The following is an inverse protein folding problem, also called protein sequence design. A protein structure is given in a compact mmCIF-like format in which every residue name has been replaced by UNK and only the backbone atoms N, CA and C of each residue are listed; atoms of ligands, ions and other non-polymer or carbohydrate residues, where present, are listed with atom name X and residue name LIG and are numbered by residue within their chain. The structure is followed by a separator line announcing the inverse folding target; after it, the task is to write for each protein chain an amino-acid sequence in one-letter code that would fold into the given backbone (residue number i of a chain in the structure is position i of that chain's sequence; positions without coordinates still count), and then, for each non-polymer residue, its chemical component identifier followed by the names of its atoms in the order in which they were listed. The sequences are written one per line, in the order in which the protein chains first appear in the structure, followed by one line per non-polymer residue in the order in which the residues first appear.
data_IF_038991048512
#
_entry.id   IF_038991048512
#
_cell.length_a   1.000
_cell.length_b   1.000
_cell.length_c   1.000
_cell.angle_alpha   90.00
_cell.angle_beta   90.00
_cell.angle_gamma   90.00
#
_symmetry.space_group_name_H-M   'P 1'
#
loop_
_entity.id
_entity.type
_entity.pdbx_description
1 polymer ?
#
# COMPACT_ATOMS: atom_id res chain seq x y z
N UNK A 1 6.69 -21.74 45.35
CA UNK A 1 6.44 -20.70 44.55
C UNK A 1 7.09 -19.36 45.08
N UNK A 2 7.92 -19.18 43.87
CA UNK A 2 8.00 -17.78 44.24
C UNK A 2 7.57 -16.55 43.40
N UNK A 3 6.85 -15.72 44.41
CA UNK A 3 5.77 -14.36 43.68
C UNK A 3 6.39 -14.07 43.13
N UNK A 4 6.83 -13.55 41.59
CA UNK A 4 7.22 -12.87 40.73
C UNK A 4 6.93 -11.48 40.79
N UNK A 5 7.48 -10.08 41.03
CA UNK A 5 7.05 -8.88 41.13
C UNK A 5 7.29 -8.15 39.62
N UNK A 6 6.23 -7.01 39.34
CA UNK A 6 6.65 -6.53 38.44
C UNK A 6 8.07 -5.76 37.94
N UNK A 7 8.61 -5.62 38.64
CA UNK A 7 10.15 -5.63 38.86
C UNK A 7 11.25 -6.50 38.82
N UNK A 8 10.73 -8.19 38.23
CA UNK A 8 11.24 -8.91 38.25
C UNK A 8 11.70 -8.85 36.32
N UNK A 9 12.49 -9.17 35.38
CA UNK A 9 12.83 -9.02 34.09
C UNK A 9 13.75 -10.13 33.56
N UNK A 10 13.66 -10.49 32.72
CA UNK A 10 14.88 -11.02 31.99
C UNK A 10 15.04 -10.14 30.64
N UNK A 11 16.15 -10.03 29.80
CA UNK A 11 16.71 -9.54 28.56
C UNK A 11 17.59 -9.94 28.08
N UNK A 12 17.01 -10.78 27.13
CA UNK A 12 18.14 -11.69 26.30
C UNK A 12 18.29 -10.93 24.93
N UNK A 13 19.22 -10.73 25.14
CA UNK A 13 20.14 -9.64 23.19
C UNK A 13 20.30 -10.64 21.89
N UNK A 14 20.28 -9.74 20.82
CA UNK A 14 20.71 -10.28 19.93
C UNK A 14 22.25 -10.19 19.72
N UNK A 15 22.77 -9.47 20.37
CA UNK A 15 24.52 -9.56 20.52
C UNK A 15 25.04 -10.99 21.25
N UNK A 16 23.82 -11.59 21.57
CA UNK A 16 24.36 -12.92 22.82
C UNK A 16 24.56 -12.93 23.89
N UNK A 17 24.26 -11.48 24.56
CA UNK A 17 24.25 -11.17 25.89
C UNK A 17 22.79 -11.43 26.65
N UNK A 18 22.87 -11.96 28.14
CA UNK A 18 21.62 -11.66 28.38
C UNK A 18 21.57 -11.20 30.11
N UNK A 19 20.86 -10.48 30.56
CA UNK A 19 20.61 -10.43 31.61
C UNK A 19 19.38 -10.51 32.31
N UNK A 20 19.26 -10.51 33.57
CA UNK A 20 18.40 -10.52 34.63
C UNK A 20 18.13 -10.36 36.17
N UNK A 21 17.46 -9.76 36.61
CA UNK A 21 17.04 -9.14 37.62
C UNK A 21 15.56 -9.69 38.70
N UNK A 22 15.84 -10.99 39.39
CA UNK A 22 14.87 -10.86 40.52
C UNK A 22 14.74 -10.36 41.91
N UNK A 23 14.48 -9.55 41.74
CA UNK A 23 13.80 -8.86 43.40
C UNK A 23 13.00 -9.77 44.34
N UNK A 24 12.29 -10.72 43.54
CA UNK A 24 11.76 -11.44 44.55
C UNK A 24 12.55 -12.60 45.00
N UNK A 25 13.85 -12.80 44.92
CA UNK A 25 14.31 -14.03 44.98
C UNK A 25 15.98 -12.91 45.46
N UNK A 26 16.04 -12.25 46.58
CA UNK A 26 16.80 -11.36 46.88
C UNK A 26 17.75 -10.37 46.55
N UNK A 27 17.69 -10.16 45.15
CA UNK A 27 17.81 -9.06 44.18
C UNK A 27 18.54 -9.96 44.04
N UNK A 28 18.39 -11.18 43.13
CA UNK A 28 19.44 -11.60 42.30
C UNK A 28 19.56 -11.02 40.98
N UNK A 29 20.78 -10.86 40.79
CA UNK A 29 21.62 -10.19 39.76
C UNK A 29 22.49 -11.11 38.80
N UNK A 30 21.42 -11.66 37.68
CA UNK A 30 22.65 -12.43 37.05
C UNK A 30 22.73 -11.51 35.36
N UNK A 31 23.94 -12.15 34.88
CA UNK A 31 24.37 -11.61 33.15
C UNK A 31 25.47 -12.57 32.55
N UNK A 32 25.52 -12.71 31.38
CA UNK A 32 26.50 -13.53 30.79
C UNK A 32 26.13 -13.71 29.15
N UNK A 33 26.46 -14.57 28.55
CA UNK A 33 26.30 -14.99 27.64
C UNK A 33 25.62 -16.12 27.24
N UNK A 34 24.74 -16.31 26.27
CA UNK A 34 23.92 -17.46 25.87
C UNK A 34 23.97 -17.85 24.47
N UNK A 35 24.16 -19.37 24.29
CA UNK A 35 23.68 -19.77 23.42
C UNK A 35 22.45 -21.03 22.97
N UNK A 36 22.16 -21.08 21.75
CA UNK A 36 21.43 -22.38 21.49
C UNK A 36 21.16 -23.40 20.46
N UNK A 37 20.89 -24.50 20.85
CA UNK A 37 21.43 -25.66 20.39
C UNK A 37 19.64 -26.70 19.67
N UNK A 38 18.81 -26.42 19.23
CA UNK A 38 17.73 -26.76 18.76
C UNK A 38 16.89 -25.77 19.84
N UNK A 39 16.20 -27.35 20.84
CA UNK A 39 15.08 -26.65 22.05
C UNK A 39 15.77 -26.54 23.41
N UNK A 40 17.51 -26.29 23.44
CA UNK A 40 18.14 -26.11 24.39
C UNK A 40 18.83 -24.77 24.59
N UNK A 41 18.90 -24.25 25.67
CA UNK A 41 19.33 -22.78 26.01
C UNK A 41 20.06 -23.02 26.86
N UNK A 42 21.33 -22.42 26.67
CA UNK A 42 22.90 -22.54 27.17
C UNK A 42 22.73 -20.79 27.76
N UNK A 43 22.82 -20.75 29.29
CA UNK A 43 23.71 -19.55 29.76
C UNK A 43 24.50 -19.73 30.93
N UNK A 44 25.48 -18.85 29.74
CA UNK A 44 27.16 -18.95 30.54
C UNK A 44 27.29 -17.88 31.52
N UNK A 45 27.08 -18.31 32.38
CA UNK A 45 26.83 -16.94 33.37
C UNK A 45 28.63 -16.22 34.33
N UNK A 46 28.75 -14.91 33.52
CA UNK A 46 29.72 -13.95 34.42
C UNK A 46 29.15 -13.10 35.96
N UNK A 47 27.85 -13.09 35.79
CA UNK A 47 27.54 -13.45 37.41
C UNK A 47 26.27 -13.96 37.79
N UNK A 48 26.44 -14.83 38.49
CA UNK A 48 27.58 -15.55 39.60
C UNK A 48 28.75 -15.87 38.29
N UNK A 49 30.15 -16.05 38.87
CA UNK A 49 31.18 -16.28 38.26
C UNK A 49 30.50 -18.08 37.88
N UNK A 50 31.54 -18.90 36.76
CA UNK A 50 31.72 -19.94 36.85
C UNK A 50 30.83 -20.99 37.23
N UNK A 51 29.43 -20.81 36.58
CA UNK A 51 28.22 -21.54 36.40
C UNK A 51 27.90 -21.45 34.94
N UNK A 52 27.49 -22.31 34.74
CA UNK A 52 26.33 -22.58 33.20
C UNK A 52 25.18 -23.92 33.15
N UNK A 53 24.05 -23.13 32.73
CA UNK A 53 22.85 -23.62 33.40
C UNK A 53 22.06 -23.48 31.79
N UNK A 54 21.31 -25.14 31.48
CA UNK A 54 20.93 -25.42 30.54
C UNK A 54 19.68 -25.66 30.82
N UNK A 55 18.75 -25.20 29.89
CA UNK A 55 17.31 -24.58 29.63
C UNK A 55 16.93 -25.52 28.74
N UNK A 56 15.47 -26.30 29.25
CA UNK A 56 14.48 -26.69 27.88
C UNK A 56 13.68 -25.28 27.51
N UNK A 57 13.95 -25.03 26.29
CA UNK A 57 13.08 -23.75 26.11
C UNK A 57 11.55 -24.12 25.21
N UNK A 58 10.51 -23.51 25.75
CA UNK A 58 8.94 -24.14 25.03
C UNK A 58 8.88 -21.87 24.46
N UNK A 59 8.47 -21.60 23.67
CA UNK A 59 7.68 -20.72 23.20
C UNK A 59 6.10 -20.92 22.30
N UNK A 60 5.56 -20.30 23.23
CA UNK A 60 3.99 -20.00 23.14
C UNK A 60 3.60 -18.79 22.86
N UNK A 61 3.56 -18.47 21.95
CA UNK A 61 3.04 -16.55 21.44
C UNK A 61 4.10 -15.89 21.52
N UNK A 62 3.57 -15.06 23.01
CA UNK A 62 4.29 -14.16 23.78
C UNK A 62 4.61 -15.27 25.24
N UNK A 63 4.67 -16.12 25.63
CA UNK A 63 5.41 -16.76 26.98
C UNK A 63 6.37 -17.39 26.03
N UNK A 64 7.51 -17.06 26.65
CA UNK A 64 8.83 -18.28 26.99
C UNK A 64 8.87 -18.49 28.21
N UNK A 65 8.95 -20.49 27.92
CA UNK A 65 9.07 -20.93 29.07
C UNK A 65 10.20 -21.79 29.11
N UNK A 66 11.30 -21.47 30.24
CA UNK A 66 12.20 -22.39 30.35
C UNK A 66 12.02 -23.12 31.72
N UNK A 67 12.45 -24.53 31.43
CA UNK A 67 12.42 -26.04 32.32
C UNK A 67 13.92 -26.08 32.40
N UNK A 68 14.07 -26.40 33.66
CA UNK A 68 15.36 -26.78 34.04
C UNK A 68 14.76 -27.66 35.64
N UNK A 69 15.69 -28.78 35.64
CA UNK A 69 14.94 -29.69 36.72
C UNK A 69 13.35 -29.76 37.23
N UNK A 70 12.35 -29.78 36.69
CA UNK A 70 10.84 -29.91 37.17
C UNK A 70 10.62 -28.31 37.76
N UNK A 71 11.46 -27.79 37.63
CA UNK A 71 11.10 -26.20 37.56
C UNK A 71 10.40 -25.47 36.29
N UNK A 72 9.62 -24.96 35.95
CA UNK A 72 9.01 -23.96 35.34
C UNK A 72 9.15 -22.58 35.47
N UNK A 73 10.09 -21.65 34.36
CA UNK A 73 10.54 -20.45 34.31
C UNK A 73 9.51 -19.58 33.21
N UNK A 74 8.40 -19.41 33.77
CA UNK A 74 7.28 -18.52 32.55
C UNK A 74 7.96 -17.26 32.63
N UNK A 75 8.15 -16.43 31.60
CA UNK A 75 8.19 -15.25 31.36
C UNK A 75 7.28 -14.93 29.73
N UNK A 76 6.28 -13.30 30.13
CA UNK A 76 6.13 -12.99 29.44
C UNK A 76 6.04 -11.79 28.89
N UNK A 77 6.58 -11.90 27.69
CA UNK A 77 7.05 -10.48 26.61
C UNK A 77 6.23 -9.27 26.93
N UNK A 78 6.79 -8.20 27.58
CA UNK A 78 6.33 -7.22 27.60
C UNK A 78 6.76 -6.72 26.71
N UNK A 79 5.93 -6.31 25.89
CA UNK A 79 5.89 -5.56 24.17
C UNK A 79 6.34 -4.02 24.95
N UNK A 80 7.31 -3.55 24.88
CA UNK A 80 7.34 -2.30 24.97
C UNK A 80 7.93 -1.97 23.54
N UNK A 81 6.88 -1.68 23.31
CA UNK A 81 6.93 -0.76 22.01
C UNK A 81 7.83 0.62 22.04
N UNK A 82 8.87 0.30 21.86
CA UNK A 82 8.89 1.73 21.76
C UNK A 82 8.72 2.57 20.71
N UNK A 83 7.01 2.68 20.89
CA UNK A 83 6.66 4.19 20.55
C UNK A 83 7.41 5.45 21.07
N UNK A 84 8.11 5.49 20.44
CA UNK A 84 8.97 7.04 20.14
C UNK A 84 7.50 7.85 19.80
N UNK A 85 6.22 7.85 20.87
CA UNK A 85 5.22 8.80 21.09
C UNK A 85 6.15 10.06 21.43
N UNK A 86 6.72 10.40 20.41
CA UNK A 86 6.58 11.94 20.50
C UNK A 86 5.37 12.07 19.42
N UNK A 87 4.45 12.31 20.62
CA UNK A 87 3.35 13.24 20.14
C UNK A 87 3.76 14.83 19.91
N UNK A 88 4.64 14.65 19.18
CA UNK A 88 4.77 16.11 18.90
C UNK A 88 3.32 16.52 18.65
N UNK A 89 3.07 17.41 19.71
CA UNK A 89 1.95 17.97 20.11
C UNK A 89 2.24 19.14 18.92
N UNK A 90 2.04 18.55 18.00
CA UNK A 90 1.79 19.56 16.52
C UNK A 90 -0.04 19.92 16.77
N UNK A 91 0.16 21.32 17.38
CA UNK A 91 -1.35 21.43 16.97
C UNK A 91 -2.20 21.10 16.37
N UNK A 92 -3.80 20.89 16.08
CA UNK A 92 -4.55 20.32 15.33
C UNK A 92 -4.53 21.79 14.00
N UNK A 93 -4.10 23.21 14.32
CA UNK A 93 -4.40 24.02 13.53
C UNK A 93 -2.93 24.12 12.56
N UNK A 94 -1.58 23.47 13.27
CA UNK A 94 -0.69 23.28 12.00
C UNK A 94 -0.74 22.28 11.11
N UNK A 95 -1.33 21.00 11.85
CA UNK A 95 -1.70 19.83 10.52
C UNK A 95 -2.23 20.60 9.48
N UNK A 96 -3.55 21.09 9.75
CA UNK A 96 -4.58 21.54 9.01
C UNK A 96 -4.03 22.63 8.19
N UNK A 97 -3.16 23.19 8.35
CA UNK A 97 -2.39 24.81 7.87
C UNK A 97 -1.54 23.83 6.62
N UNK A 98 -0.89 23.15 7.12
CA UNK A 98 0.42 21.92 6.52
C UNK A 98 -0.64 21.25 5.50
N UNK A 99 -2.13 20.95 5.64
CA UNK A 99 -2.67 20.03 4.26
C UNK A 99 -2.76 21.48 3.62
N UNK A 100 -3.25 22.21 3.67
CA UNK A 100 -3.51 23.15 2.89
C UNK A 100 -2.80 23.91 2.08
N UNK A 101 -1.70 23.96 2.99
CA UNK A 101 -0.28 24.68 2.31
C UNK A 101 0.13 23.15 1.22
N UNK A 102 -0.15 22.37 1.54
CA UNK A 102 -0.03 20.82 0.59
C UNK A 102 -0.27 21.02 -0.60
N UNK A 103 -2.08 20.96 -0.47
CA UNK A 103 -2.80 21.12 -1.31
C UNK A 103 -2.55 22.53 -2.52
N UNK A 104 -2.32 23.46 -1.83
CA UNK A 104 -2.18 24.47 -2.60
C UNK A 104 -0.87 24.51 -3.61
N UNK A 105 -0.07 23.92 -3.31
CA UNK A 105 1.75 23.62 -3.95
C UNK A 105 1.03 22.96 -4.75
N UNK A 106 0.57 21.45 -4.60
CA UNK A 106 0.21 20.63 -5.73
C UNK A 106 -0.16 21.19 -6.71
N UNK A 107 -1.29 22.36 -6.31
CA UNK A 107 -2.40 23.17 -7.47
C UNK A 107 -1.11 23.94 -7.98
N UNK A 108 -0.39 24.82 -7.53
CA UNK A 108 0.62 25.37 -7.90
C UNK A 108 1.51 25.24 -8.64
N UNK A 109 1.78 23.20 -8.57
CA UNK A 109 2.88 22.88 -9.64
C UNK A 109 1.86 22.39 -10.99
N UNK A 110 1.00 22.05 -10.19
CA UNK A 110 -0.07 22.06 -11.96
C UNK A 110 -0.12 23.26 -12.72
N UNK A 111 -0.21 24.38 -12.09
CA UNK A 111 -0.47 25.90 -12.50
C UNK A 111 0.41 26.24 -13.25
N UNK A 112 1.84 26.16 -12.63
CA UNK A 112 3.09 25.79 -13.14
C UNK A 112 3.41 25.62 -14.70
N UNK A 113 2.86 24.29 -14.45
CA UNK A 113 2.90 23.53 -15.98
C UNK A 113 1.77 24.03 -16.91
N UNK A 114 0.93 25.09 -16.69
CA UNK A 114 -0.37 24.95 -18.00
C UNK A 114 0.04 25.45 -18.87
N UNK A 115 -0.67 24.66 -19.90
CA UNK A 115 -0.34 25.78 -21.33
C UNK A 115 -1.19 26.79 -21.55
N UNK A 116 -2.04 27.44 -21.05
CA UNK A 116 -2.70 28.62 -20.81
C UNK A 116 -3.52 28.66 -19.53
N UNK A 117 -2.71 29.12 -18.73
CA UNK A 117 -3.37 30.32 -17.51
C UNK A 117 -4.48 30.75 -17.51
N UNK A 118 -4.70 31.13 -18.76
CA UNK A 118 -6.05 32.54 -18.54
C UNK A 118 -7.24 31.82 -19.01
N UNK A 119 -7.04 30.32 -19.39
CA UNK A 119 -8.57 29.51 -19.74
C UNK A 119 -8.86 28.66 -18.62
N UNK A 120 -7.99 28.65 -17.83
CA UNK A 120 -8.05 27.41 -16.65
C UNK A 120 -9.83 27.81 -15.71
N UNK A 121 -10.68 26.84 -15.94
CA UNK A 121 -12.04 26.87 -15.71
C UNK A 121 -11.91 26.67 -13.76
N UNK A 122 -11.55 28.01 -13.27
CA UNK A 122 -11.50 27.78 -11.39
C UNK A 122 -12.90 27.48 -11.03
N UNK A 123 -13.82 27.70 -11.84
CA UNK A 123 -15.24 26.78 -10.76
C UNK A 123 -15.12 25.45 -10.87
N UNK A 124 -14.77 25.14 -11.87
CA UNK A 124 -14.02 23.52 -12.35
C UNK A 124 -13.21 22.47 -10.88
N UNK A 125 -12.56 23.51 -10.55
CA UNK A 125 -11.57 23.34 -9.77
C UNK A 125 -11.83 23.46 -8.52
N UNK A 126 -12.76 24.18 -8.09
CA UNK A 126 -13.25 24.57 -6.46
C UNK A 126 -14.23 23.36 -6.56
N UNK A 127 -14.88 23.03 -7.42
CA UNK A 127 -16.45 22.11 -7.08
C UNK A 127 -15.48 20.61 -7.27
N UNK A 128 -14.53 20.34 -8.32
CA UNK A 128 -13.84 19.18 -7.80
C UNK A 128 -12.89 19.31 -6.42
N UNK A 129 -12.09 20.30 -6.27
CA UNK A 129 -12.34 20.20 -4.59
C UNK A 129 -13.00 19.93 -3.76
N UNK A 130 -14.20 20.51 -3.64
CA UNK A 130 -15.11 20.24 -3.10
C UNK A 130 -15.86 19.05 -3.10
N UNK A 131 -15.91 18.64 -3.91
CA UNK A 131 -16.56 17.14 -4.19
C UNK A 131 -15.20 16.40 -3.01
N UNK A 132 -13.80 16.65 -3.47
CA UNK A 132 -13.02 15.64 -3.09
C UNK A 132 -12.84 15.63 -1.28
N UNK A 133 -13.23 17.19 -0.79
CA UNK A 133 -13.43 17.30 0.89
C UNK A 133 -14.76 16.72 1.15
N UNK A 134 -15.53 16.94 0.39
CA UNK A 134 -17.12 16.29 0.84
C UNK A 134 -17.22 14.50 0.82
N UNK A 135 -16.33 14.02 -0.14
CA UNK A 135 -16.35 12.57 -0.10
C UNK A 135 -15.01 12.10 1.21
N UNK A 136 -14.12 12.44 1.10
CA UNK A 136 -12.64 12.34 2.30
C UNK A 136 -13.48 12.49 3.55
N UNK A 137 -14.13 13.76 3.95
CA UNK A 137 -14.93 13.71 5.25
C UNK A 137 -16.43 12.67 5.12
N UNK A 138 -16.84 12.44 4.21
CA UNK A 138 -17.82 11.19 4.33
C UNK A 138 -17.55 10.18 4.93
N UNK A 139 -16.05 9.57 4.32
CA UNK A 139 -15.29 8.23 4.16
C UNK A 139 -14.87 8.14 5.36
N UNK A 140 -13.83 8.78 5.96
CA UNK A 140 -13.36 9.31 7.60
C UNK A 140 -13.93 9.70 8.41
N UNK A 141 -15.33 10.46 8.43
CA UNK A 141 -15.59 11.16 9.90
C UNK A 141 -17.15 11.00 9.80
N UNK A 142 -17.88 10.56 8.79
CA UNK A 142 -19.73 10.02 8.76
C UNK A 142 -19.41 8.73 9.16
N UNK A 143 -19.77 7.81 10.20
CA UNK A 143 -19.97 6.86 10.44
C UNK A 143 -20.73 6.16 9.62
N UNK A 144 -21.94 6.30 9.08
CA UNK A 144 -23.13 5.73 8.11
C UNK A 144 -22.16 5.38 6.86
N UNK A 145 -21.45 6.60 6.00
CA UNK A 145 -20.36 6.59 5.21
C UNK A 145 -19.43 5.28 5.54
N UNK A 146 -18.18 5.36 6.49
CA UNK A 146 -17.81 4.78 6.89
C UNK A 146 -17.88 3.41 6.87
N UNK A 147 -19.45 3.13 7.42
CA UNK A 147 -19.63 1.55 7.62
C UNK A 147 -20.28 1.23 6.29
N UNK A 148 -20.74 1.98 5.26
CA UNK A 148 -20.62 1.35 3.93
C UNK A 148 -19.25 0.78 3.34
N UNK A 149 -18.54 1.57 3.32
CA UNK A 149 -17.27 1.62 2.38
C UNK A 149 -16.57 0.34 3.46
N UNK A 150 -16.68 -0.03 4.99
CA UNK A 150 -16.20 -0.77 5.26
C UNK A 150 -16.90 -2.48 4.73
N UNK A 151 -18.01 -2.60 4.32
CA UNK A 151 -18.86 -3.47 3.54
C UNK A 151 -18.13 -3.85 2.50
N UNK A 152 -17.95 -3.22 1.27
CA UNK A 152 -17.11 -2.90 0.23
C UNK A 152 -16.00 -3.55 0.08
N UNK A 153 -15.38 -3.02 1.54
CA UNK A 153 -14.21 -3.28 1.53
C UNK A 153 -14.11 -4.47 1.98
N UNK A 154 -14.52 -5.25 2.82
CA UNK A 154 -15.05 -6.52 3.68
C UNK A 154 -15.37 -7.62 2.34
N UNK A 155 -16.19 -7.07 1.28
CA UNK A 155 -16.23 -7.42 0.12
C UNK A 155 -15.47 -8.32 -0.98
N UNK A 156 -14.90 -6.78 -0.90
CA UNK A 156 -13.77 -7.14 -2.09
C UNK A 156 -12.39 -7.92 -1.00
N UNK A 157 -12.21 -7.73 -0.08
CA UNK A 157 -11.12 -8.90 0.67
C UNK A 157 -11.91 -10.28 0.43
N UNK A 158 -13.03 -10.37 0.89
CA UNK A 158 -14.37 -11.68 0.82
C UNK A 158 -13.85 -12.78 -0.61
N UNK A 159 -13.94 -11.26 -1.92
CA UNK A 159 -13.63 -11.44 -3.04
C UNK A 159 -11.82 -12.07 -3.85
N UNK A 160 -11.17 -10.95 -2.83
CA UNK A 160 -9.67 -11.93 -2.67
C UNK A 160 -9.57 -13.31 -2.02
N UNK A 161 -10.35 -13.70 -1.35
CA UNK A 161 -10.10 -14.81 -0.53
C UNK A 161 -10.99 -16.21 -1.11
N UNK A 162 -11.27 -15.95 -2.26
CA UNK A 162 -12.00 -17.13 -3.24
C UNK A 162 -10.53 -17.07 -4.06
N UNK A 163 -9.97 -16.31 -4.67
CA UNK A 163 -8.50 -16.57 -5.84
C UNK A 163 -7.89 -17.66 -4.35
N UNK A 164 -7.56 -17.99 -3.04
CA UNK A 164 -6.93 -18.81 -2.40
C UNK A 164 -7.07 -20.13 -3.15
N UNK A 165 -8.30 -20.69 -3.51
CA UNK A 165 -9.00 -22.10 -3.37
C UNK A 165 -7.96 -22.26 -5.28
N UNK A 166 -7.99 -21.22 -5.92
CA UNK A 166 -7.46 -21.32 -7.25
C UNK A 166 -6.05 -21.79 -7.05
N UNK A 167 -5.64 -21.14 -5.98
CA UNK A 167 -4.10 -20.67 -5.97
C UNK A 167 -3.68 -22.36 -5.04
N UNK A 168 -4.31 -22.89 -4.17
CA UNK A 168 -4.48 -23.96 -3.31
C UNK A 168 -4.03 -25.56 -4.50
N UNK A 169 -5.09 -25.27 -5.13
CA UNK A 169 -5.70 -26.12 -6.00
C UNK A 169 -4.11 -26.10 -7.51
N UNK A 170 -3.65 -25.19 -7.39
CA UNK A 170 -2.42 -25.57 -8.66
C UNK A 170 -1.14 -25.61 -7.62
N UNK A 171 -1.03 -25.10 -6.54
CA UNK A 171 0.52 -25.28 -5.90
C UNK A 171 0.46 -25.21 -4.28
N UNK A 172 -0.47 -25.90 -4.07
CA UNK A 172 -0.66 -26.65 -2.54
C UNK A 172 0.01 -27.96 -3.34
N UNK A 173 0.55 -28.81 -2.25
CA UNK A 173 1.31 -30.04 -2.24
C UNK A 173 0.22 -30.94 -2.26
N UNK A 174 0.40 -31.84 -2.87
CA UNK A 174 -0.86 -33.00 -2.55
C UNK A 174 -0.72 -34.08 -1.24
N UNK A 175 0.48 -33.84 -0.27
CA UNK A 175 0.69 -34.53 0.56
C UNK A 175 0.75 -33.63 1.89
N UNK A 176 0.84 -32.37 1.83
CA UNK A 176 0.49 -31.45 2.86
C UNK A 176 -0.15 -30.70 2.86
N UNK A 177 -1.02 -30.68 1.89
CA UNK A 177 -1.97 -30.02 1.69
C UNK A 177 -1.87 -28.55 1.68
N UNK A 178 -0.73 -28.48 1.50
CA UNK A 178 -0.11 -26.53 2.12
C UNK A 178 0.62 -26.31 1.10
N UNK A 179 0.48 -24.88 0.30
CA UNK A 179 1.98 -24.31 -0.33
C UNK A 179 3.17 -24.48 0.41
N UNK A 180 4.28 -25.34 0.30
CA UNK A 180 5.34 -25.16 0.92
C UNK A 180 6.26 -23.91 0.45
N UNK A 181 6.76 -23.82 1.89
CA UNK A 181 7.78 -22.67 2.38
C UNK A 181 8.33 -21.60 1.33
N UNK A 182 8.95 -22.49 0.41
CA UNK A 182 9.53 -21.79 -0.95
C UNK A 182 9.16 -21.23 -1.90
N UNK A 183 7.88 -21.74 -2.18
CA UNK A 183 6.63 -20.97 -2.85
C UNK A 183 5.96 -20.14 -2.15
N UNK A 184 6.13 -19.78 -0.91
CA UNK A 184 5.25 -18.34 -0.09
C UNK A 184 5.71 -17.34 -0.48
N UNK A 185 5.49 -16.87 -1.90
CA UNK A 185 6.85 -15.64 -3.03
C UNK A 185 5.75 -14.75 -3.13
N UNK A 186 5.76 -13.88 -3.67
CA UNK A 186 5.17 -13.03 -4.74
C UNK A 186 4.52 -13.35 -5.77
N UNK A 187 5.25 -14.31 -6.68
CA UNK A 187 4.65 -15.00 -7.93
C UNK A 187 3.63 -16.03 -7.13
N UNK A 188 3.69 -16.47 -6.46
CA UNK A 188 2.46 -17.67 -6.07
C UNK A 188 1.21 -16.87 -5.21
N UNK A 189 1.22 -16.03 -4.76
CA UNK A 189 0.85 -15.29 -3.35
C UNK A 189 -0.49 -14.04 -3.89
N UNK A 190 0.43 -13.18 -5.24
CA UNK A 190 0.32 -12.20 -5.64
C UNK A 190 -0.82 -11.96 -6.91
N UNK A 191 -0.11 -12.47 -7.79
CA UNK A 191 -0.20 -12.59 -9.21
C UNK A 191 -1.06 -13.56 -9.71
N UNK A 192 -1.68 -14.31 -9.33
CA UNK A 192 -3.15 -15.25 -9.40
C UNK A 192 -4.29 -14.50 -9.17
N UNK A 193 -4.39 -13.10 -8.18
CA UNK A 193 -5.55 -12.25 -7.79
C UNK A 193 -5.60 -11.50 -9.09
N UNK A 194 -3.79 -11.25 -9.77
CA UNK A 194 -4.40 -10.13 -10.72
C UNK A 194 -5.02 -10.80 -12.14
N UNK A 195 -5.06 -12.32 -12.00
CA UNK A 195 -5.56 -12.85 -13.17
C UNK A 195 -7.08 -13.14 -12.59
N UNK A 196 -7.27 -13.75 -11.73
CA UNK A 196 -8.63 -13.66 -11.07
C UNK A 196 -9.78 -12.47 -11.01
N UNK A 197 -8.59 -11.08 -10.82
CA UNK A 197 -9.69 -10.12 -10.32
C UNK A 197 -10.05 -9.50 -12.60
N UNK A 198 -9.02 -9.94 -13.02
CA UNK A 198 -9.37 -9.53 -14.19
C UNK A 198 -10.19 -10.29 -15.40
N UNK A 199 -10.45 -11.87 -14.77
CA UNK A 199 -11.55 -12.27 -15.02
C UNK A 199 -12.65 -11.94 -14.69
N UNK A 200 -12.85 -11.98 -13.20
CA UNK A 200 -14.34 -10.92 -12.52
C UNK A 200 -14.83 -9.92 -13.33
N UNK A 201 -13.76 -9.00 -13.67
CA UNK A 201 -13.86 -7.76 -14.06
C UNK A 201 -14.58 -7.58 -15.57
N UNK A 202 -14.27 -8.65 -16.05
CA UNK A 202 -14.35 -9.27 -17.61
C UNK A 202 -15.81 -9.51 -17.71
N UNK A 203 -16.03 -10.48 -16.64
CA UNK A 203 -17.33 -10.67 -16.53
C UNK A 203 -18.64 -9.84 -16.28
N UNK A 204 -18.19 -8.72 -15.23
CA UNK A 204 -18.96 -7.89 -14.97
C UNK A 204 -19.16 -7.04 -16.19
N UNK A 205 -18.43 -6.70 -16.76
CA UNK A 205 -18.36 -6.09 -18.09
C UNK A 205 -19.33 -6.85 -19.01
N UNK A 206 -19.24 -8.05 -19.21
CA UNK A 206 -20.10 -8.97 -19.91
C UNK A 206 -21.57 -8.90 -19.62
N UNK A 207 -21.81 -9.01 -18.19
CA UNK A 207 -23.00 -8.86 -17.35
C UNK A 207 -23.76 -7.27 -17.79
N UNK A 208 -23.05 -6.50 -17.73
CA UNK A 208 -23.53 -4.87 -17.81
C UNK A 208 -23.54 -4.28 -16.43
N UNK A 209 -23.05 -5.07 -15.30
CA UNK A 209 -23.27 -4.62 -13.97
C UNK A 209 -21.93 -3.28 -13.88
N UNK A 210 -20.92 -3.41 -14.33
CA UNK A 210 -19.85 -2.34 -14.82
C UNK A 210 -20.09 -1.23 -15.07
N UNK A 211 -20.93 -1.41 -16.25
CA UNK A 211 -21.44 -0.17 -17.21
C UNK A 211 -22.24 0.24 -16.14
N UNK A 212 -23.26 -0.18 -15.21
CA UNK A 212 -24.25 0.25 -14.76
C UNK A 212 -23.85 1.73 -13.48
N UNK A 213 -22.62 0.67 -12.99
CA UNK A 213 -21.75 1.76 -11.73
C UNK A 213 -21.05 2.82 -12.49
N UNK A 214 -20.26 2.86 -13.90
CA UNK A 214 -19.53 3.77 -14.24
C UNK A 214 -20.70 4.60 -14.57
N UNK A 215 -21.95 4.68 -15.24
CA UNK A 215 -22.95 5.63 -15.51
C UNK A 215 -23.38 6.56 -14.42
N UNK A 216 -23.45 5.66 -13.48
CA UNK A 216 -24.04 6.47 -11.95
C UNK A 216 -22.93 7.36 -11.68
N UNK A 217 -22.09 7.40 -11.40
CA UNK A 217 -20.52 7.75 -11.30
C UNK A 217 -20.43 8.86 -12.18
N UNK A 218 -20.04 8.57 -12.91
CA UNK A 218 -19.75 9.54 -14.58
C UNK A 218 -20.75 10.62 -14.70
N UNK A 219 -22.31 10.01 -14.04
CA UNK A 219 -23.73 10.72 -14.48
C UNK A 219 -23.37 12.06 -13.20
N UNK A 220 -23.06 11.62 -11.40
CA UNK A 220 -22.41 12.04 -10.72
C UNK A 220 -21.62 13.21 -10.93
N UNK A 221 -20.50 12.75 -11.69
CA UNK A 221 -19.24 13.68 -12.16
C UNK A 221 -19.56 14.84 -13.40
N UNK A 222 -20.46 14.54 -13.60
CA UNK A 222 -20.89 15.51 -15.22
C UNK A 222 -22.01 16.57 -14.39
N UNK A 223 -22.77 16.23 -13.78
CA UNK A 223 -23.99 17.04 -12.91
C UNK A 223 -23.37 17.86 -12.32
N UNK A 224 -22.07 17.61 -11.25
CA UNK A 224 -21.61 18.24 -10.50
C UNK A 224 -20.15 19.37 -11.15
N UNK A 225 -19.56 18.66 -12.16
CA UNK A 225 -18.31 19.39 -12.33
C UNK A 225 -18.26 19.93 -13.59
N UNK A 226 -19.49 19.83 -14.51
CA UNK A 226 -19.93 20.32 -15.71
C UNK A 226 -18.92 19.77 -16.99
N UNK A 227 -18.46 18.56 -17.23
CA UNK A 227 -17.52 17.70 -17.70
C UNK A 227 -18.55 17.25 -18.73
N UNK A 228 -17.60 16.74 -19.76
CA UNK A 228 -18.18 16.47 -20.84
C UNK A 228 -18.67 14.96 -20.74
N UNK A 229 -19.77 14.28 -21.32
CA UNK A 229 -19.99 12.71 -20.95
C UNK A 229 -19.36 11.92 -21.63
N UNK A 230 -18.37 12.13 -22.38
CA UNK A 230 -17.21 10.94 -22.08
C UNK A 230 -16.21 11.22 -21.28
N UNK A 231 -15.54 12.56 -21.10
CA UNK A 231 -14.49 12.58 -20.14
C UNK A 231 -15.26 12.05 -18.74
N UNK A 232 -15.95 12.22 -18.68
CA UNK A 232 -16.76 12.00 -16.95
C UNK A 232 -16.94 10.37 -16.98
N UNK A 233 -16.90 9.58 -18.44
CA UNK A 233 -16.90 7.93 -18.45
C UNK A 233 -15.63 7.77 -18.30
N UNK A 234 -14.87 8.70 -18.81
CA UNK A 234 -13.52 7.84 -18.84
C UNK A 234 -12.94 7.91 -17.34
N UNK A 235 -13.09 9.12 -16.63
CA UNK A 235 -12.62 9.28 -15.48
C UNK A 235 -12.73 8.72 -14.53
N UNK A 236 -14.39 7.95 -14.12
CA UNK A 236 -15.06 7.48 -13.55
C UNK A 236 -14.38 5.46 -13.75
N UNK A 237 -14.27 5.87 -15.15
CA UNK A 237 -13.77 4.11 -15.99
C UNK A 237 -12.77 3.89 -15.27
N UNK A 238 -11.97 4.63 -15.07
CA UNK A 238 -10.20 4.66 -14.49
C UNK A 238 -10.70 4.10 -12.65
N UNK A 239 -11.83 4.56 -11.96
CA UNK A 239 -11.52 3.96 -10.49
C UNK A 239 -11.88 2.55 -10.33
N UNK A 240 -11.93 1.90 -11.60
CA UNK A 240 -12.61 0.10 -11.62
C UNK A 240 -12.11 -0.33 -12.78
N UNK A 241 -11.35 0.45 -13.85
CA UNK A 241 -10.81 -0.07 -14.56
C UNK A 241 -9.47 0.16 -14.85
N UNK A 242 -8.21 -0.21 -15.28
CA UNK A 242 -6.81 -0.04 -15.62
C UNK A 242 -6.53 1.13 -16.56
N UNK A 243 -6.16 1.79 -17.04
CA UNK A 243 -5.26 2.76 -17.91
C UNK A 243 -5.65 2.21 -19.44
N UNK A 244 -5.52 0.93 -19.42
CA UNK A 244 -5.58 0.22 -21.03
C UNK A 244 -6.97 0.28 -21.45
N UNK A 245 -7.73 -0.23 -20.44
CA UNK A 245 -9.38 -0.93 -20.28
C UNK A 245 -9.99 0.07 -20.25
N UNK A 246 -10.05 1.58 -19.48
CA UNK A 246 -11.25 2.13 -19.12
C UNK A 246 -11.18 3.43 -20.54
N UNK A 247 -10.03 3.30 -21.79
CA UNK A 247 -10.45 3.89 -22.89
C UNK A 247 -11.24 3.55 -23.74
N UNK A 248 -11.83 1.74 -23.41
CA UNK A 248 -12.36 1.24 -24.37
C UNK A 248 -14.01 1.40 -24.16
N UNK A 249 -14.15 1.94 -23.11
CA UNK A 249 -15.60 2.60 -22.26
C UNK A 249 -16.35 3.59 -23.39
N UNK A 250 -15.33 4.66 -24.01
CA UNK A 250 -15.56 5.68 -24.40
C UNK A 250 -14.70 5.79 -26.04
N UNK A 251 -14.10 4.42 -26.76
CA UNK A 251 -13.65 4.01 -27.53
C UNK A 251 -14.63 4.75 -29.31
N UNK A 252 -16.05 5.10 -28.82
CA UNK A 252 -16.70 4.99 -30.16
C UNK A 252 -16.32 7.35 -30.01
N UNK A 253 -15.73 7.91 -29.12
CA UNK A 253 -15.52 9.03 -29.00
C UNK A 253 -14.50 9.58 -28.84
N UNK A 254 -13.07 8.91 -29.11
CA UNK A 254 -12.06 8.71 -28.72
C UNK A 254 -11.15 9.63 -30.19
N UNK A 255 -11.74 9.46 -30.88
CA UNK A 255 -11.78 10.01 -32.57
C UNK A 255 -12.27 11.35 -32.55
N UNK A 256 -12.91 11.93 -31.79
CA UNK A 256 -13.74 12.83 -31.55
C UNK A 256 -13.52 13.56 -30.42
N UNK A 257 -12.84 13.26 -29.25
CA UNK A 257 -12.19 14.40 -28.30
C UNK A 257 -11.46 15.39 -28.29
N UNK A 258 -11.24 16.53 -27.68
CA UNK A 258 -10.56 17.42 -27.94
C UNK A 258 -9.14 17.22 -27.06
N UNK A 259 -8.39 17.83 -27.44
CA UNK A 259 -6.89 17.89 -26.57
C UNK A 259 -7.18 17.62 -25.20
N UNK A 260 -7.92 18.36 -24.43
CA UNK A 260 -8.00 18.69 -22.87
C UNK A 260 -8.93 17.33 -22.55
N UNK A 261 -9.56 16.57 -23.62
CA UNK A 261 -10.37 15.93 -22.90
C UNK A 261 -9.50 14.30 -22.94
N UNK A 262 -8.50 14.12 -23.92
CA UNK A 262 -7.74 13.14 -24.20
C UNK A 262 -6.46 13.13 -22.99
N UNK A 263 -6.31 14.68 -22.77
CA UNK A 263 -4.91 14.68 -21.71
C UNK A 263 -5.74 14.03 -20.60
N UNK A 264 -7.32 14.41 -20.12
CA UNK A 264 -7.97 14.23 -19.08
C UNK A 264 -8.24 12.74 -18.41
N UNK A 265 -8.25 12.29 -19.96
CA UNK A 265 -8.26 10.62 -19.75
C UNK A 265 -7.24 9.86 -19.53
N UNK A 266 -6.18 10.21 -20.03
CA UNK A 266 -5.02 9.74 -19.93
C UNK A 266 -4.09 9.83 -18.40
N UNK A 267 -4.43 11.25 -18.02
CA UNK A 267 -4.07 11.85 -16.31
C UNK A 267 -5.23 10.77 -15.59
N UNK A 268 -6.54 10.97 -15.31
CA UNK A 268 -7.14 9.89 -14.96
C UNK A 268 -6.36 8.45 -15.10
N UNK A 269 -6.22 7.85 -15.73
CA UNK A 269 -5.72 6.35 -15.66
C UNK A 269 -3.96 6.00 -15.25
N UNK A 270 -3.34 7.72 -15.04
CA UNK A 270 -2.03 7.52 -14.07
C UNK A 270 -2.07 7.46 -13.07
N UNK A 271 -3.54 8.20 -12.73
CA UNK A 271 -4.21 8.79 -10.81
C UNK A 271 -4.50 7.88 -10.40
N UNK A 272 -5.11 6.71 -11.06
CA UNK A 272 -6.19 5.54 -10.54
C UNK A 272 -5.28 4.19 -10.56
N UNK A 273 -5.60 3.14 -9.89
CA UNK A 273 -5.17 1.55 -10.19
C UNK A 273 -6.75 0.97 -10.57
N UNK A 274 -5.76 -0.13 -11.35
CA UNK A 274 -6.45 -1.09 -11.29
C UNK A 274 -7.51 -2.17 -10.49
N UNK A 275 -8.66 -2.50 -10.78
CA UNK A 275 -9.28 -3.24 -9.61
C UNK A 275 -8.11 -4.76 -9.69
N UNK A 276 -7.41 -5.30 -10.29
CA UNK A 276 -6.54 -6.57 -10.15
C UNK A 276 -5.21 -6.38 -9.47
N UNK A 277 -4.47 -5.08 -9.75
CA UNK A 277 -3.61 -4.76 -9.39
C UNK A 277 -3.77 -4.11 -7.48
N UNK A 278 -4.72 -3.08 -7.47
CA UNK A 278 -5.56 -3.18 -6.28
C UNK A 278 -5.51 -4.31 -5.33
N UNK A 279 -6.22 -5.45 -6.19
CA UNK A 279 -6.12 -6.49 -4.79
C UNK A 279 -4.70 -7.13 -4.39
N UNK A 280 -3.78 -7.02 -5.49
CA UNK A 280 -2.58 -7.29 -5.59
C UNK A 280 -1.95 -6.77 -4.22
N UNK A 281 -2.39 -5.59 -4.33
CA UNK A 281 -1.40 -4.37 -2.85
C UNK A 281 -2.48 -5.31 -1.40
N UNK A 282 -3.70 -4.93 -1.70
CA UNK A 282 -4.37 -5.94 -0.45
C UNK A 282 -3.82 -6.56 0.42
N UNK A 283 -3.45 -8.11 -0.70
CA UNK A 283 -2.68 -9.26 -0.27
C UNK A 283 -1.52 -8.55 0.25
N UNK A 284 -0.53 -8.14 -0.55
CA UNK A 284 0.83 -7.87 -0.50
C UNK A 284 1.24 -6.90 1.04
N UNK A 285 0.14 -5.96 1.27
CA UNK A 285 0.17 -4.91 1.95
C UNK A 285 -0.34 -5.53 3.60
N UNK A 286 -1.66 -6.29 3.54
CA UNK A 286 -2.53 -6.79 4.27
C UNK A 286 -1.67 -7.41 4.91
N UNK A 287 -0.85 -8.80 3.79
CA UNK A 287 -0.24 -10.06 4.62
C UNK A 287 -1.35 -10.87 5.04
N UNK A 288 -1.18 -11.83 5.62
CA UNK A 288 -1.51 -12.71 5.76
C UNK A 288 -3.13 -12.11 7.01
N UNK A 289 -2.96 -11.00 7.36
CA UNK A 289 -3.74 -10.60 8.41
C UNK A 289 -5.32 -9.67 7.95
N UNK A 290 -6.18 -9.90 8.45
CA UNK A 290 -7.83 -10.09 7.67
C UNK A 290 -7.96 -8.16 8.14
N UNK A 291 -7.29 -7.92 9.19
CA UNK A 291 -7.33 -6.42 9.96
C UNK A 291 -7.14 -5.80 8.66
N UNK A 292 -5.57 -5.54 9.22
CA UNK A 292 -5.29 -4.97 7.81
C UNK A 292 -4.61 -5.05 6.84
N UNK A 293 -5.26 -6.22 5.83
CA UNK A 293 -5.88 -6.09 4.58
C UNK A 293 -7.23 -5.49 4.62
N UNK A 294 -8.33 -5.30 5.75
CA UNK A 294 -9.38 -4.79 5.27
C UNK A 294 -8.81 -3.42 5.42
N UNK A 295 -7.97 -2.87 6.36
CA UNK A 295 -7.38 -1.67 6.46
C UNK A 295 -7.10 -0.39 5.11
N UNK A 296 -6.57 -1.27 4.30
CA UNK A 296 -5.54 -1.28 2.97
C UNK A 296 -6.71 -1.35 2.29
N UNK A 297 -7.68 -2.27 1.90
CA UNK A 297 -8.63 -1.80 1.53
C UNK A 297 -9.42 -0.78 0.94
N UNK A 298 -9.56 -0.40 2.56
CA UNK A 298 -10.20 0.55 2.46
C UNK A 298 -9.42 1.98 1.93
N UNK A 299 -8.56 2.33 2.38
CA UNK A 299 -7.22 3.08 1.79
C UNK A 299 -7.09 3.10 0.45
N UNK A 300 -7.37 2.03 -0.31
CA UNK A 300 -6.81 2.10 -1.60
C UNK A 300 -8.17 2.15 -2.33
N UNK A 301 -9.42 1.87 -1.98
CA UNK A 301 -10.56 2.10 -2.29
C UNK A 301 -11.16 3.73 -2.24
N UNK A 302 -11.15 4.16 -1.41
CA UNK A 302 -11.17 5.56 -0.90
C UNK A 302 -10.17 6.37 -1.73
N UNK A 303 -9.08 6.27 -2.02
CA UNK A 303 -8.15 7.03 -2.60
C UNK A 303 -8.43 5.99 -4.21
N UNK A 304 -9.20 5.93 -4.88
CA UNK A 304 -8.99 5.52 -6.21
C UNK A 304 -10.53 6.16 -6.64
N UNK A 305 -11.53 6.48 -5.58
CA UNK A 305 -12.41 7.17 -5.77
C UNK A 305 -12.29 8.65 -5.77
N UNK A 306 -10.75 8.72 -5.14
CA UNK A 306 -10.86 10.64 -4.55
C UNK A 306 -9.99 10.70 -5.98
N UNK A 307 -9.27 9.83 -6.25
CA UNK A 307 -8.13 10.48 -7.51
C UNK A 307 -8.71 10.67 -8.71
N UNK A 308 -10.00 10.02 -9.03
CA UNK A 308 -11.16 10.47 -10.22
C UNK A 308 -11.00 11.95 -10.20
N UNK A 309 -11.64 12.61 -9.31
CA UNK A 309 -11.99 14.12 -9.26
C UNK A 309 -10.48 14.84 -9.14
N UNK A 310 -9.38 13.89 -8.70
CA UNK A 310 -8.27 15.08 -8.42
C UNK A 310 -7.56 14.80 -9.90
N UNK A 311 -7.57 13.83 -11.03
CA UNK A 311 -7.16 13.90 -12.07
C UNK A 311 -7.17 14.77 -12.78
N UNK A 312 -9.09 14.84 -12.78
CA UNK A 312 -9.56 16.31 -13.72
C UNK A 312 -9.40 17.26 -13.24
N UNK A 313 -8.97 18.01 -11.96
CA UNK A 313 -8.69 18.88 -11.54
C UNK A 313 -7.16 19.56 -12.04
N UNK A 314 -5.92 18.29 -11.96
CA UNK A 314 -4.74 18.24 -12.43
C UNK A 314 -5.01 18.75 -13.96
N UNK A 315 -5.38 17.52 -14.80
CA UNK A 315 -5.57 18.15 -16.07
C UNK A 315 -6.28 18.99 -16.69
N UNK A 316 -7.14 19.74 -16.26
CA UNK A 316 -7.99 20.76 -16.70
C UNK A 316 -7.01 22.15 -16.05
N UNK A 317 -6.52 21.92 -15.26
CA UNK A 317 -5.27 23.10 -14.83
C UNK A 317 -4.01 23.02 -16.00
N UNK A 318 -3.60 21.98 -16.32
CA UNK A 318 -2.26 21.63 -17.09
C UNK A 318 -3.12 21.90 -18.59
N UNK A 319 -3.75 21.36 -18.95
CA UNK A 319 -4.62 21.74 -20.72
C UNK A 319 -5.57 22.02 -20.39
N UNK A 320 -6.03 23.31 -20.45
CA UNK A 320 -7.35 23.59 -20.06
C UNK A 320 -8.25 23.31 -20.65
N UNK A 321 -9.54 23.16 -21.17
CA UNK A 321 -10.26 23.03 -22.47
C UNK A 321 -10.74 24.73 -22.92
N UNK A 322 -10.27 24.75 -24.60
CA UNK A 322 -10.68 26.03 -25.21
C UNK A 322 -11.73 25.39 -26.40
N UNK A 323 -12.04 24.37 -26.70
CA UNK A 323 -12.81 23.52 -27.71
C UNK A 323 -14.19 23.22 -26.97
N UNK A 324 -15.20 23.03 -28.48
CA UNK A 324 -16.55 22.21 -27.94
C UNK A 324 -16.10 21.30 -28.04
N UNK A 325 -16.97 20.85 -27.28
CA UNK A 325 -17.05 19.27 -26.80
C UNK A 325 -18.22 18.91 -26.58
N UNK A 326 -18.24 17.43 -26.96
CA UNK A 326 -19.48 16.56 -26.61
C UNK A 326 -19.89 16.20 -25.56
N UNK A 327 -21.29 16.50 -25.04
CA UNK A 327 -21.80 16.43 -24.07
C UNK A 327 -22.70 14.99 -23.71
N UNK A 328 -22.98 14.19 -24.86
CA UNK A 328 -24.31 13.02 -24.60
C UNK A 328 -22.44 12.58 -24.06
N UNK A 329 -23.54 11.65 -22.93
CA UNK A 329 -23.02 10.45 -22.20
C UNK A 329 -24.09 9.58 -22.52
N UNK A 330 -23.64 8.52 -23.89
CA UNK A 330 -23.53 7.12 -24.01
C UNK A 330 -22.42 6.20 -24.34
N UNK A 331 -22.58 5.04 -23.70
CA UNK A 331 -21.53 4.24 -22.85
C UNK A 331 -21.46 2.90 -24.10
N UNK A 332 -20.74 2.76 -25.15
CA UNK A 332 -20.13 1.81 -25.82
C UNK A 332 -21.14 0.70 -25.17
N UNK A 333 -21.92 -0.10 -26.30
CA UNK A 333 -22.94 -1.70 -25.89
C UNK A 333 -21.85 -2.62 -26.28
N UNK A 334 -20.84 -2.55 -26.96
CA UNK A 334 -19.86 -3.37 -27.07
C UNK A 334 -19.75 -4.64 -26.34
N UNK A 335 -19.89 -5.35 -26.04
CA UNK A 335 -19.56 -6.94 -25.40
C UNK A 335 -18.58 -7.52 -25.20
N UNK A 336 -17.71 -7.38 -24.04
CA UNK A 336 -16.72 -8.67 -24.19
C UNK A 336 -16.91 -9.81 -24.12
N UNK A 337 -16.64 -10.69 -25.43
CA UNK A 337 -17.58 -11.83 -25.60
C UNK A 337 -18.91 -11.72 -25.58
N UNK A 338 -19.21 -13.42 -26.57
CA UNK A 338 -20.72 -14.26 -26.82
C UNK A 338 -21.32 -14.31 -25.84
N UNK A 339 -20.53 -15.28 -24.55
CA UNK A 339 -21.13 -15.80 -23.49
C UNK A 339 -20.35 -15.18 -22.29
N UNK A 340 -20.60 -15.57 -21.07
CA UNK A 340 -20.22 -15.62 -19.91
C UNK A 340 -18.87 -15.91 -19.69
N UNK A 341 -18.80 -17.36 -20.28
CA UNK A 341 -17.12 -18.35 -19.94
C UNK A 341 -16.14 -17.84 -20.96
N UNK A 342 -16.97 -17.18 -22.52
CA UNK A 342 -16.16 -16.87 -23.33
C UNK A 342 -15.49 -15.37 -22.26
N UNK A 343 -16.25 -14.79 -21.68
CA UNK A 343 -16.07 -13.08 -21.44
C UNK A 343 -14.99 -13.49 -20.11
N UNK A 344 -14.65 -14.43 -19.34
CA UNK A 344 -13.85 -14.77 -18.15
C UNK A 344 -12.64 -15.21 -18.74
N UNK A 345 -13.04 -16.60 -20.24
CA UNK A 345 -11.64 -17.00 -20.64
C UNK A 345 -10.56 -15.69 -21.11
N UNK A 346 -11.31 -14.77 -21.97
CA UNK A 346 -10.59 -13.28 -22.37
C UNK A 346 -9.90 -12.84 -20.97
N UNK A 347 -10.79 -12.35 -20.13
CA UNK A 347 -10.55 -11.82 -18.89
C UNK A 347 -8.94 -11.96 -18.13
N UNK A 348 -9.47 -14.00 -18.51
CA UNK A 348 -7.92 -14.25 -18.04
C UNK A 348 -7.28 -14.31 -18.47
N UNK A 349 -7.00 -14.49 -20.34
CA UNK A 349 -6.11 -14.04 -21.02
C UNK A 349 -4.95 -12.85 -20.89
N UNK A 350 -6.27 -11.71 -21.23
CA UNK A 350 -6.03 -10.11 -20.61
C UNK A 350 -4.95 -9.94 -19.01
N UNK A 351 -6.08 -11.11 -18.04
CA UNK A 351 -5.32 -11.09 -17.01
C UNK A 351 -3.31 -11.66 -16.57
N UNK A 352 -3.68 -12.49 -17.60
CA UNK A 352 -1.74 -13.34 -18.06
C UNK A 352 -1.21 -12.49 -18.32
N UNK A 353 -1.34 -11.83 -19.38
CA UNK A 353 -0.26 -10.46 -20.01
C UNK A 353 -0.09 -9.57 -18.66
N UNK A 354 -1.08 -9.10 -17.75
CA UNK A 354 -0.59 -8.49 -17.13
C UNK A 354 0.09 -8.73 -16.10
N UNK A 355 -0.14 -10.20 -15.33
CA UNK A 355 0.64 -10.92 -14.35
C UNK A 355 1.78 -11.06 -14.87
N UNK A 356 2.08 -11.50 -15.95
CA UNK A 356 3.80 -11.61 -16.46
C UNK A 356 4.06 -10.14 -16.82
N UNK A 357 3.67 -9.28 -17.14
CA UNK A 357 4.36 -7.71 -16.92
C UNK A 357 4.78 -7.33 -15.99
N UNK A 358 3.72 -7.61 -14.74
CA UNK A 358 4.07 -7.22 -13.83
C UNK A 358 4.93 -7.96 -12.72
N UNK A 359 5.50 -9.06 -13.10
CA UNK A 359 6.31 -9.65 -12.12
C UNK A 359 7.99 -9.72 -13.35
N UNK A 360 7.56 -9.49 -14.72
CA UNK A 360 8.56 -8.94 -15.03
C UNK A 360 9.35 -7.64 -15.00
N UNK A 361 8.46 -6.72 -14.43
CA UNK A 361 9.07 -5.56 -14.50
C UNK A 361 9.37 -5.05 -13.00
N UNK A 362 8.91 -6.03 -12.12
CA UNK A 362 9.53 -5.79 -10.40
C UNK A 362 10.50 -6.72 -10.52
N UNK A 363 11.28 -7.73 -10.89
CA UNK A 363 12.27 -8.51 -11.48
C UNK A 363 12.96 -7.57 -12.36
N UNK A 364 12.90 -6.62 -13.41
CA UNK A 364 13.69 -6.25 -13.84
C UNK A 364 14.11 -4.53 -13.03
N UNK A 365 12.86 -3.89 -12.40
CA UNK A 365 13.75 -2.58 -11.94
C UNK A 365 14.44 -3.09 -10.63
N UNK A 366 13.77 -3.77 -9.82
CA UNK A 366 14.64 -4.32 -8.19
C UNK A 366 16.15 -4.75 -8.98
N UNK A 367 16.57 -5.90 -9.99
CA UNK A 367 17.51 -6.08 -10.05
C UNK A 367 18.39 -4.51 -10.88
N UNK A 368 17.84 -3.45 -11.32
CA UNK A 368 18.42 -2.22 -11.85
C UNK A 368 18.58 -1.17 -10.63
N UNK A 369 17.76 -1.45 -9.23
CA UNK A 369 18.12 -0.90 -8.25
C UNK A 369 19.19 -1.65 -7.54
N UNK A 370 19.57 -2.53 -7.38
CA UNK A 370 20.26 -3.26 -6.73
C UNK A 370 21.51 -2.89 -7.82
N UNK A 371 21.79 -2.92 -9.16
CA UNK A 371 22.79 -2.47 -9.48
C UNK A 371 23.05 -0.75 -9.06
N UNK A 372 22.13 -0.09 -9.81
CA UNK A 372 22.19 1.38 -9.13
C UNK A 372 23.02 1.84 -7.51
N UNK A 373 22.27 0.64 -6.79
CA UNK A 373 23.18 0.61 -5.69
C UNK A 373 24.33 0.56 -5.66
N UNK A 374 24.79 -0.38 -5.73
CA UNK A 374 26.35 -1.01 -6.26
C UNK A 374 27.50 0.09 -6.53
N UNK A 375 26.85 0.94 -8.29
CA UNK A 375 27.42 1.68 -8.67
C UNK A 375 27.27 3.10 -7.80
N UNK A 376 26.35 3.28 -6.97
CA UNK A 376 26.30 4.44 -5.95
C UNK A 376 26.65 4.49 -4.97
N UNK A 377 26.48 3.87 -4.04
CA UNK A 377 27.07 3.01 -2.63
C UNK A 377 28.21 2.25 -2.80
N UNK A 378 28.76 1.63 -3.75
CA UNK A 378 30.00 1.14 -3.43
C UNK A 378 30.86 1.22 -4.44
N UNK A 379 30.78 1.51 -5.57
CA UNK A 379 32.21 2.49 -6.28
C UNK A 379 31.97 4.10 -6.18
N UNK A 380 30.84 4.83 -5.78
CA UNK A 380 31.12 6.15 -5.59
C UNK A 380 31.03 6.74 -4.29
N UNK A 381 30.64 6.29 -3.71
CA UNK A 381 30.11 6.37 -2.06
C UNK A 381 31.29 6.08 -0.97
N UNK A 382 31.80 4.55 -1.30
CA UNK A 382 33.13 4.33 -0.93
C UNK A 382 33.99 4.99 -0.93
N UNK A 383 34.28 5.43 -2.38
CA UNK A 383 35.65 6.08 -2.74
C UNK A 383 35.77 7.54 -2.36
N UNK A 384 34.53 8.33 -2.66
CA UNK A 384 34.58 9.97 -1.92
C UNK A 384 34.27 9.98 -0.44
N UNK A 385 34.09 8.72 0.10
CA UNK A 385 34.07 8.59 1.33
C UNK A 385 32.09 9.13 2.10
N UNK A 386 31.39 9.72 1.00
CA UNK A 386 30.31 10.40 1.60
C UNK A 386 29.23 8.94 1.91
N UNK A 387 29.55 7.91 1.86
CA UNK A 387 28.74 7.14 2.87
C UNK A 387 29.21 7.29 4.01
N UNK A 388 30.20 7.50 4.68
CA UNK A 388 30.88 7.70 6.46
C UNK A 388 29.80 9.03 6.48
N UNK A 389 29.85 10.05 5.60
CA UNK A 389 29.26 10.97 6.27
C UNK A 389 27.37 10.83 6.58
N UNK A 390 27.13 9.90 5.39
CA UNK A 390 25.64 9.64 5.67
C UNK A 390 25.17 9.11 6.14
N UNK A 391 25.81 7.53 6.81
CA UNK A 391 25.72 6.89 7.70
C UNK A 391 25.40 7.65 9.44
N UNK A 392 26.90 8.63 9.50
CA UNK A 392 27.05 9.44 10.28
C UNK A 392 25.49 10.03 10.81
N UNK A 393 25.19 10.74 10.02
CA UNK A 393 24.18 11.95 9.99
C UNK A 393 22.56 11.69 9.66
N UNK A 394 22.33 10.28 9.17
CA UNK A 394 21.32 9.75 8.63
C UNK A 394 20.47 8.61 9.71
N UNK A 395 19.31 8.17 8.84
CA UNK A 395 18.83 6.08 9.02
C UNK A 395 19.39 5.48 8.16
N UNK A 396 20.09 6.24 6.44
CA UNK A 396 20.11 5.41 5.21
C UNK A 396 21.46 4.69 5.66
N UNK A 397 22.24 3.63 4.93
CA UNK A 397 23.10 2.54 4.76
C UNK A 397 24.75 3.35 4.11
N UNK A 398 24.33 4.42 3.36
CA UNK A 398 24.82 5.43 2.51
C UNK A 398 24.58 5.69 1.46
N UNK A 399 25.00 5.80 -0.04
CA UNK A 399 24.40 6.67 -0.75
C UNK A 399 23.93 5.11 -1.89
N UNK A 400 22.72 5.07 -1.36
CA UNK A 400 22.26 4.49 -2.02
C UNK A 400 20.79 4.58 -2.86
N UNK A 401 20.37 4.19 -3.76
CA UNK A 401 19.02 4.44 -4.65
C UNK A 401 18.01 5.03 -3.71
N UNK A 402 17.63 3.76 -3.19
CA UNK A 402 16.91 4.75 -1.72
C UNK A 402 17.74 5.90 -0.73
N UNK A 403 18.17 6.38 -0.36
CA UNK A 403 19.04 7.96 -0.05
C UNK A 403 18.64 8.96 -1.57
N UNK A 404 18.54 8.63 -2.70
CA UNK A 404 18.60 9.87 -3.66
C UNK A 404 17.69 9.98 -3.96
N UNK A 405 16.65 8.72 -3.99
CA UNK A 405 15.21 9.06 -4.26
C UNK A 405 14.44 9.80 -2.71
N UNK A 406 15.00 9.12 -1.59
CA UNK A 406 14.33 9.92 -0.85
C UNK A 406 14.38 10.93 -0.15
N UNK A 407 15.50 11.56 -0.22
CA UNK A 407 15.69 13.31 -0.06
C UNK A 407 15.36 14.03 -1.72
N UNK A 408 15.44 13.35 -2.91
CA UNK A 408 14.88 14.34 -3.80
C UNK A 408 13.67 14.82 -3.81
N UNK A 409 12.64 13.61 -3.04
CA UNK A 409 11.36 13.73 -2.64
C UNK A 409 10.52 14.37 -1.51
N UNK A 410 11.53 14.08 -1.08
CA UNK A 410 10.83 14.57 0.78
C UNK A 410 10.42 15.86 0.62
N UNK A 411 10.84 16.96 0.23
CA UNK A 411 10.15 18.26 0.11
C UNK A 411 8.69 18.16 -0.09
N UNK A 412 8.55 17.11 -1.25
CA UNK A 412 7.18 16.70 -1.79
C UNK A 412 6.27 16.04 -0.34
N UNK A 413 7.04 14.90 -0.42
CA UNK A 413 6.38 14.03 0.97
C UNK A 413 6.02 14.59 2.22
N UNK A 414 6.45 16.34 2.31
CA UNK A 414 6.62 17.41 3.63
C UNK A 414 5.32 18.15 3.41
N UNK A 415 4.98 18.51 1.93
CA UNK A 415 3.89 19.39 1.11
C UNK A 415 2.56 18.49 1.56
N UNK A 416 3.31 16.95 1.40
CA UNK A 416 1.92 16.26 1.99
C UNK A 416 1.67 15.89 3.15
N UNK A 417 2.18 16.23 4.21
CA UNK A 417 1.85 16.40 5.54
C UNK A 417 2.76 15.19 6.38
N UNK A 418 3.76 14.63 5.35
CA UNK A 418 4.56 13.96 6.66
C UNK A 418 5.67 14.34 7.30
N UNK A 419 5.55 14.00 8.51
CA UNK A 419 6.66 14.47 9.49
C UNK A 419 7.11 14.25 8.93
N UNK A 420 8.41 15.47 9.07
CA UNK A 420 9.70 16.19 8.77
C UNK A 420 10.79 14.78 9.22
N UNK A 421 10.90 14.63 10.68
CA UNK A 421 11.08 13.04 11.40
C UNK A 421 11.14 11.90 10.68
N UNK A 422 9.95 11.53 10.07
CA UNK A 422 9.09 10.56 9.44
C UNK A 422 10.28 10.08 7.96
N UNK A 423 10.40 11.30 7.48
CA UNK A 423 11.09 10.55 6.43
C UNK A 423 12.39 10.56 5.61
N UNK A 424 13.30 10.71 6.72
CA UNK A 424 14.81 10.31 7.07
C UNK A 424 14.81 9.20 8.11
N UNK A 425 13.75 8.62 8.60
CA UNK A 425 13.91 7.08 9.34
C UNK A 425 13.33 6.29 8.34
#
# INVERSE_FOLDING_TARGET
MITVIEKDFIEIKSDRTFHYELKAKNNLVAKGTWDRTDDLLYFNYTVPSDTIRCYTIQINGNELTLNENDVNFSFIKKETIKVINEKTETSRLQNIIRGIIGLTSLLLIAFACSRNRKKINWELVFKGLFIQFIFAIGILKVPFVASIFNQISKGFVKVISFTQAGTDFLFASFITGKIEAPMVNFMVQVLPTIIFFSALTSLFYYLGILQKVVYFFAWMMKKFMKLSGSESLAAVGNIFLGQTEAPLLVSPYLGKMTKSEIFCLMSGGMATIAGGVLAAYIGFLGGSDPVEQLLFAKHLLAASVLSAPAAVIAAKIIIPETEKYNQELKLSKDKIGSNALEAISKGTTDGIRLAVNVGAMLLVFTAIIAMGNYLTNDLIGNWTGINNWIVANTSYTGLTMQFIVGYSFAPIAWLMGIAWKMQYL
#
